data_IF_286178697363
#
_entry.id   IF_286178697363
#
_cell.length_a   1.000
_cell.length_b   1.000
_cell.length_c   1.000
_cell.angle_alpha   90.00
_cell.angle_beta   90.00
_cell.angle_gamma   90.00
#
_symmetry.space_group_name_H-M   'P 1'
#
loop_
_entity.id
_entity.type
_entity.pdbx_description
1 polymer ?
#
# COMPACT_ATOMS: atom_id res chain seq x y z
N UNK A 1 11.18 15.76 -14.54
CA UNK A 1 10.99 14.50 -14.60
C UNK A 1 11.36 14.39 -12.82
N UNK A 2 10.26 13.78 -12.37
CA UNK A 2 10.71 13.21 -10.95
C UNK A 2 11.41 12.00 -10.83
N UNK A 3 12.51 11.86 -10.32
CA UNK A 3 13.22 10.36 -10.17
C UNK A 3 12.52 9.88 -9.16
N UNK A 4 12.73 8.11 -9.56
CA UNK A 4 11.84 7.06 -8.68
C UNK A 4 12.30 7.26 -6.79
N UNK A 5 13.66 7.69 -6.56
CA UNK A 5 13.87 7.66 -4.65
C UNK A 5 13.20 9.04 -4.59
N UNK A 6 13.02 10.42 -5.46
CA UNK A 6 12.34 11.50 -5.02
C UNK A 6 10.75 11.02 -4.98
N UNK A 7 10.29 10.46 -5.71
CA UNK A 7 8.68 9.79 -5.23
C UNK A 7 8.64 9.06 -4.30
N UNK A 8 9.49 7.79 -3.76
CA UNK A 8 9.45 6.92 -3.01
C UNK A 8 9.45 7.72 -1.84
N UNK A 9 10.29 8.97 -1.59
CA UNK A 9 10.35 9.73 -0.04
C UNK A 9 9.12 10.56 -0.16
N UNK A 10 8.73 11.05 -0.97
CA UNK A 10 6.90 12.03 -1.04
C UNK A 10 6.32 10.82 -0.91
N UNK A 11 6.19 9.83 -1.63
CA UNK A 11 4.85 8.87 -0.97
C UNK A 11 5.08 8.30 0.46
N UNK A 12 6.93 7.69 1.15
CA UNK A 12 6.75 7.98 2.66
C UNK A 12 6.17 8.50 3.72
N UNK A 13 6.49 10.13 3.43
CA UNK A 13 5.79 10.95 4.06
C UNK A 13 4.30 11.15 4.00
N UNK A 14 3.50 10.93 2.86
CA UNK A 14 2.80 10.76 2.84
C UNK A 14 1.45 9.95 3.49
N UNK A 15 2.30 8.89 3.23
CA UNK A 15 2.07 7.57 4.28
C UNK A 15 2.22 7.40 5.53
N UNK A 16 2.86 8.40 6.17
CA UNK A 16 2.89 8.83 7.55
C UNK A 16 1.89 9.55 8.16
N UNK A 17 1.50 10.63 7.08
CA UNK A 17 0.10 11.06 7.71
C UNK A 17 -0.85 10.67 7.70
N UNK A 18 -0.72 9.34 7.18
CA UNK A 18 -2.21 8.25 7.09
C UNK A 18 -2.22 7.32 8.17
N UNK A 19 -0.70 7.35 8.67
CA UNK A 19 -0.69 6.10 9.94
C UNK A 19 0.26 5.92 9.44
N UNK A 20 0.93 5.25 8.67
CA UNK A 20 1.94 4.33 8.25
C UNK A 20 3.37 5.19 8.53
N UNK A 21 3.76 4.59 9.65
CA UNK A 21 4.62 4.98 10.36
C UNK A 21 6.01 4.27 9.61
N UNK A 22 7.51 4.52 9.54
CA UNK A 22 8.39 4.04 8.79
C UNK A 22 8.91 2.97 9.71
N UNK A 23 8.42 3.11 10.68
CA UNK A 23 8.88 1.60 12.13
C UNK A 23 7.87 0.37 11.36
N UNK A 24 6.97 0.71 11.01
CA UNK A 24 5.85 -0.45 10.31
C UNK A 24 6.50 -1.00 8.53
N UNK A 25 7.43 -0.21 7.89
CA UNK A 25 7.97 -0.33 6.86
C UNK A 25 9.05 -1.57 6.86
N UNK A 26 8.44 -3.06 6.56
CA UNK A 26 9.32 -4.10 6.33
C UNK A 26 10.41 -3.69 5.55
N UNK A 27 11.87 -3.97 6.42
CA UNK A 27 13.14 -4.61 5.64
C UNK A 27 13.01 -5.33 4.28
N UNK A 28 13.81 -5.23 3.49
CA UNK A 28 14.44 -6.67 2.27
C UNK A 28 14.45 -8.06 3.61
N UNK A 29 15.03 -7.74 4.55
CA UNK A 29 15.69 -8.86 5.53
C UNK A 29 13.82 -9.73 5.96
N UNK A 30 13.19 -8.90 6.65
CA UNK A 30 11.99 -8.74 6.93
C UNK A 30 11.23 -9.64 5.59
N UNK A 31 11.29 -9.35 4.57
CA UNK A 31 10.63 -9.78 3.69
C UNK A 31 11.08 -11.21 3.22
N UNK A 32 12.32 -11.94 3.55
CA UNK A 32 13.14 -12.66 3.29
C UNK A 32 12.03 -13.96 4.55
N UNK A 33 12.01 -13.35 5.79
CA UNK A 33 11.51 -14.20 6.91
C UNK A 33 9.86 -14.42 6.81
N UNK A 34 9.31 -13.57 5.52
CA UNK A 34 7.67 -13.90 5.58
C UNK A 34 7.55 -14.90 4.79
N UNK A 35 8.41 -15.50 3.87
CA UNK A 35 8.42 -17.09 2.94
C UNK A 35 9.57 -17.07 2.31
N UNK A 36 10.63 -18.23 2.76
CA UNK A 36 12.04 -18.63 1.50
C UNK A 36 11.12 -18.42 0.49
N UNK A 37 10.66 -18.64 0.12
CA UNK A 37 10.46 -19.27 -1.48
C UNK A 37 10.10 -17.45 -2.35
N UNK A 38 9.96 -16.45 -1.51
CA UNK A 38 10.44 -15.07 -2.01
C UNK A 38 11.79 -14.88 -2.30
N UNK A 39 12.60 -15.35 -1.54
CA UNK A 39 14.52 -14.49 -2.00
C UNK A 39 14.39 -15.56 -3.28
N UNK A 40 13.94 -16.38 -3.61
CA UNK A 40 14.48 -16.65 -5.48
C UNK A 40 13.21 -16.15 -6.84
N UNK A 41 12.03 -15.72 -6.02
CA UNK A 41 10.60 -14.85 -6.99
C UNK A 41 10.77 -14.01 -7.03
N UNK A 42 10.78 -13.28 -5.69
CA UNK A 42 10.64 -11.56 -5.80
C UNK A 42 12.16 -11.16 -5.40
N UNK A 43 12.47 -10.03 -6.27
CA UNK A 43 13.73 -9.67 -6.47
C UNK A 43 14.02 -8.48 -5.40
N UNK A 44 13.13 -7.86 -5.25
CA UNK A 44 12.34 -6.74 -4.49
C UNK A 44 11.49 -5.96 -4.29
N UNK A 45 11.01 -5.33 -3.13
CA UNK A 45 9.47 -5.11 -3.07
C UNK A 45 9.85 -3.77 -2.83
N UNK A 46 8.49 -2.70 -3.31
CA UNK A 46 8.86 -1.55 -3.48
C UNK A 46 8.46 -0.69 -2.24
N UNK A 47 7.42 -1.15 -1.17
CA UNK A 47 6.80 -1.06 0.17
C UNK A 47 6.36 -2.12 1.01
N UNK A 48 6.53 -2.49 2.00
CA UNK A 48 5.63 -3.17 2.53
C UNK A 48 5.03 -3.17 4.24
N UNK A 49 4.20 -2.15 4.38
CA UNK A 49 3.58 -1.98 5.76
C UNK A 49 3.15 -3.19 6.75
N UNK A 50 3.50 -3.48 7.73
CA UNK A 50 3.03 -4.52 8.71
C UNK A 50 2.49 -3.60 10.12
N UNK A 51 1.80 -4.49 10.65
CA UNK A 51 1.68 -4.55 11.89
C UNK A 51 2.21 -5.74 13.01
N UNK A 52 2.07 -5.17 14.25
CA UNK A 52 2.59 -5.95 15.26
C UNK A 52 1.30 -6.75 15.76
N UNK A 53 1.15 -8.06 15.84
CA UNK A 53 -0.20 -9.08 16.33
C UNK A 53 0.70 -9.56 17.68
N UNK A 54 0.92 -9.93 18.37
CA UNK A 54 1.15 -10.55 19.57
C UNK A 54 2.68 -11.05 19.38
N UNK A 55 3.06 -10.21 19.03
CA UNK A 55 4.79 -10.10 19.10
C UNK A 55 5.22 -10.30 17.70
N UNK A 56 4.46 -10.92 16.66
CA UNK A 56 4.64 -11.00 15.74
C UNK A 56 4.41 -9.80 14.63
N UNK A 57 4.67 -10.24 13.11
CA UNK A 57 4.65 -8.89 12.52
C UNK A 57 3.89 -9.43 11.14
N UNK A 58 2.84 -8.78 11.21
CA UNK A 58 1.76 -9.25 9.83
C UNK A 58 2.30 -8.49 8.53
N UNK A 59 1.52 -8.86 7.30
CA UNK A 59 1.60 -8.02 6.32
C UNK A 59 0.11 -7.16 6.17
N UNK A 60 0.22 -5.77 6.46
CA UNK A 60 -1.03 -4.94 5.79
C UNK A 60 -1.45 -4.46 4.81
N UNK A 61 0.21 -3.58 4.11
CA UNK A 61 -0.60 -3.01 3.11
C UNK A 61 0.72 -3.34 1.57
N UNK A 62 0.73 -3.92 0.89
CA UNK A 62 1.77 -3.90 -0.27
C UNK A 62 1.59 -2.83 -0.90
N UNK A 63 2.65 -2.15 -1.79
CA UNK A 63 2.46 -1.29 -2.60
C UNK A 63 3.73 -1.12 -3.47
N UNK A 64 2.95 -1.39 -4.65
CA UNK A 64 4.35 -1.16 -5.75
C UNK A 64 4.09 0.28 -6.47
N UNK A 65 5.39 0.83 -6.95
CA UNK A 65 5.60 2.14 -7.27
C UNK A 65 6.00 2.38 -8.49
N UNK A 66 5.77 3.48 -9.16
CA UNK A 66 5.93 3.56 -11.02
C UNK A 66 6.39 5.13 -10.65
N UNK A 67 7.40 5.61 -11.69
CA UNK A 67 7.53 7.13 -11.71
C UNK A 67 6.44 7.60 -13.17
N UNK A 68 5.66 6.62 -13.54
CA UNK A 68 4.90 7.12 -15.09
C UNK A 68 3.54 5.98 -15.04
N UNK A 69 2.40 6.66 -15.39
CA UNK A 69 1.57 6.16 -15.29
C UNK A 69 0.88 5.65 -16.20
N UNK A 70 1.87 5.45 -17.74
CA UNK A 70 1.91 4.33 -18.72
C UNK A 70 2.59 2.94 -18.35
N UNK A 71 2.94 2.87 -16.93
CA UNK A 71 3.18 1.90 -16.38
C UNK A 71 2.49 1.15 -15.38
N UNK A 72 1.01 1.33 -15.39
CA UNK A 72 -0.14 1.78 -14.73
C UNK A 72 -0.62 -0.50 -14.14
N UNK A 73 -0.34 -0.55 -15.72
CA UNK A 73 -1.47 -2.00 -15.86
C UNK A 73 -0.22 -3.07 -15.42
N UNK A 74 1.24 -2.75 -15.71
CA UNK A 74 2.28 -3.37 -15.47
C UNK A 74 2.15 -3.43 -13.67
N UNK A 75 2.53 -2.36 -13.10
CA UNK A 75 2.48 -2.51 -11.66
C UNK A 75 1.22 -3.08 -11.12
N UNK A 76 -0.28 -2.95 -11.29
CA UNK A 76 -1.02 -3.69 -11.29
C UNK A 76 -0.53 -5.50 -11.03
N UNK A 77 -0.06 -6.42 -12.18
CA UNK A 77 -0.01 -7.60 -12.37
C UNK A 77 1.06 -7.72 -10.85
N UNK A 78 2.48 -6.62 -10.95
CA UNK A 78 3.68 -6.72 -10.43
C UNK A 78 3.36 -6.84 -8.62
N UNK A 79 2.17 -6.01 -8.46
CA UNK A 79 1.72 -6.16 -7.06
C UNK A 79 0.98 -7.43 -6.27
N UNK A 80 0.01 -7.57 -7.64
CA UNK A 80 -0.45 -9.04 -7.52
C UNK A 80 0.70 -9.99 -7.36
N UNK A 81 1.09 -10.57 -8.15
CA UNK A 81 2.00 -11.06 -8.52
C UNK A 81 2.99 -11.62 -6.72
N UNK A 82 3.07 -10.35 -6.16
CA UNK A 82 3.79 -10.11 -5.23
C UNK A 82 2.81 -10.44 -3.90
N UNK A 83 1.62 -10.16 -4.09
CA UNK A 83 0.77 -10.71 -3.24
C UNK A 83 0.51 -11.77 -3.13
N UNK A 84 0.48 -12.77 -4.06
CA UNK A 84 0.46 -14.37 -4.03
C UNK A 84 0.95 -14.98 -3.60
N UNK A 85 2.28 -14.23 -2.79
CA UNK A 85 3.31 -14.94 -1.92
C UNK A 85 2.93 -14.62 -0.36
N UNK A 86 3.05 -12.45 -0.79
CA UNK A 86 2.60 -12.22 0.91
C UNK A 86 1.62 -12.23 1.64
N UNK A 87 0.92 -12.30 1.00
CA UNK A 87 -0.84 -13.00 1.63
C UNK A 87 -1.19 -11.12 2.19
N UNK A 88 -0.69 -10.13 1.78
CA UNK A 88 -1.40 -8.71 2.14
C UNK A 88 -2.96 -8.50 2.35
N UNK A 89 -3.37 -7.85 3.38
CA UNK A 89 -5.00 -7.52 2.85
C UNK A 89 -5.10 -6.93 2.03
N UNK A 90 -4.18 -5.74 1.93
CA UNK A 90 -4.13 -4.45 1.30
C UNK A 90 -3.33 -4.48 0.51
N UNK A 91 -3.52 -4.25 -0.97
CA UNK A 91 -2.50 -4.00 -2.22
C UNK A 91 -2.81 -2.10 -2.23
N UNK A 92 -1.55 -2.06 -3.30
CA UNK A 92 -1.93 -0.71 -3.84
C UNK A 92 -0.99 -0.35 -4.78
N UNK A 93 -1.09 0.58 -6.17
CA UNK A 93 -0.18 1.11 -6.99
C UNK A 93 0.01 2.52 -6.88
N UNK A 94 1.24 2.84 -6.95
CA UNK A 94 1.15 4.45 -6.83
C UNK A 94 2.15 4.80 -7.76
N UNK A 95 2.12 5.99 -8.16
CA UNK A 95 2.74 6.71 -9.14
C UNK A 95 2.58 8.05 -8.99
N UNK A 96 3.31 9.32 -9.60
CA UNK A 96 3.32 10.76 -9.48
C UNK A 96 1.95 10.90 -10.23
N UNK A 97 1.09 11.55 -9.18
CA UNK A 97 0.06 12.18 -9.15
C UNK A 97 -1.67 10.75 -9.02
N UNK A 98 -0.90 9.37 -8.92
CA UNK A 98 -1.92 8.52 -8.65
C UNK A 98 -1.44 7.21 -7.66
N UNK A 99 -2.51 7.29 -6.36
CA UNK A 99 -2.48 6.03 -5.59
C UNK A 99 -4.37 5.51 -5.75
N UNK A 100 -3.88 4.03 -6.04
CA UNK A 100 -5.26 3.40 -6.08
C UNK A 100 -4.85 1.62 -5.09
N UNK A 101 -5.67 2.17 -3.99
CA UNK A 101 -5.59 1.16 -2.68
C UNK A 101 -6.91 0.01 -2.94
N UNK A 102 -6.58 -1.26 -2.58
CA UNK A 102 -7.34 -2.29 -3.05
C UNK A 102 -7.45 -3.22 -2.21
N UNK A 103 -8.41 -4.34 -2.34
CA UNK A 103 -7.84 -5.71 -1.63
C UNK A 103 -8.15 -7.28 -2.78
N UNK A 104 -6.95 -8.12 -2.40
CA UNK A 104 -7.90 -8.86 -3.18
C UNK A 104 -8.97 -9.82 -1.97
N UNK A 105 -9.30 -9.30 -1.29
CA UNK A 105 -10.80 -9.94 -0.58
C UNK A 105 -11.91 -9.25 -0.52
N UNK A 106 -13.31 -10.32 -1.34
CA UNK A 106 -14.22 -9.65 -1.59
C UNK A 106 -14.86 -8.63 -0.61
N UNK A 107 -14.62 -9.22 0.35
CA UNK A 107 -15.50 -8.61 2.28
C UNK A 107 -14.59 -6.89 2.20
N UNK A 108 -13.48 -7.25 1.92
CA UNK A 108 -12.58 -5.67 2.37
C UNK A 108 -12.80 -4.88 1.24
N UNK A 109 -12.86 -5.31 0.14
CA UNK A 109 -13.44 -4.58 -1.30
C UNK A 109 -14.52 -3.17 -0.58
N UNK A 110 -15.53 -4.25 -0.06
CA UNK A 110 -17.10 -3.47 0.18
C UNK A 110 -16.26 -2.23 1.06
N UNK A 111 -15.94 -2.86 2.57
CA UNK A 111 -15.17 -2.13 2.96
C UNK A 111 -14.43 -0.77 3.04
N UNK A 112 -13.53 -1.01 1.58
CA UNK A 112 -12.59 -0.04 0.78
C UNK A 112 -13.96 1.06 0.28
N UNK A 113 -14.68 0.41 -0.44
CA UNK A 113 -15.98 1.48 -1.44
C UNK A 113 -16.70 2.45 -0.40
N UNK A 114 -16.95 1.58 0.89
CA UNK A 114 -17.76 2.04 1.84
C UNK A 114 -17.09 3.80 2.19
N UNK A 115 -15.76 3.78 2.30
CA UNK A 115 -14.96 4.42 3.06
C UNK A 115 -14.08 5.60 1.93
N UNK A 116 -14.57 5.14 0.34
CA UNK A 116 -14.77 6.52 -0.84
C UNK A 116 -15.52 7.23 -0.57
N UNK A 117 -16.91 6.67 0.18
CA UNK A 117 -18.44 7.20 -0.01
C UNK A 117 -18.55 8.58 1.16
N UNK A 118 -17.98 8.05 2.45
CA UNK A 118 -17.24 8.82 3.29
C UNK A 118 -16.67 10.07 3.93
N UNK A 119 -16.21 10.43 2.13
CA UNK A 119 -14.83 11.42 1.88
C UNK A 119 -15.58 12.46 1.17
N UNK A 120 -16.32 13.37 2.08
CA UNK A 120 -16.88 14.42 1.61
C UNK A 120 -15.66 15.61 1.61
N UNK A 121 -14.42 15.54 0.23
CA UNK A 121 -14.42 16.45 -0.47
C UNK A 121 -12.72 15.36 -1.09
N UNK A 122 -12.95 15.67 -2.44
CA UNK A 122 -11.62 15.43 -3.39
C UNK A 122 -10.92 14.23 -3.04
N UNK A 123 -11.23 13.11 -2.59
CA UNK A 123 -10.74 12.02 -2.57
C UNK A 123 -11.23 10.37 -3.65
N UNK A 124 -10.87 10.87 -4.96
CA UNK A 124 -11.08 10.05 -5.78
C UNK A 124 -10.21 8.87 -5.89
N UNK A 125 -10.34 7.65 -5.52
CA UNK A 125 -9.44 5.91 -6.25
C UNK A 125 -9.91 6.50 -7.61
N UNK A 126 -8.69 6.91 -8.50
CA UNK A 126 -9.19 7.21 -10.04
C UNK A 126 -8.59 8.75 -10.46
N UNK A 127 -8.43 9.50 -9.51
CA UNK A 127 -7.53 10.69 -10.59
C UNK A 127 -6.44 11.51 -9.88
N UNK A 128 -5.96 12.52 -10.24
CA UNK A 128 -4.08 12.73 -9.77
C UNK A 128 -4.21 13.79 -8.62
N UNK A 129 -3.70 13.31 -7.61
CA UNK A 129 -3.26 13.34 -5.87
C UNK A 129 -2.44 14.86 -5.63
N UNK A 130 -2.48 15.87 -6.39
CA UNK A 130 -2.38 17.39 -6.38
C UNK A 130 -2.93 18.22 -5.11
N UNK A 131 -3.99 17.72 -5.05
CA UNK A 131 -4.75 18.97 -4.55
C UNK A 131 -5.78 18.24 -3.62
N UNK A 132 -5.39 18.37 -1.80
CA UNK A 132 -5.51 18.09 -0.62
C UNK A 132 -4.66 16.50 0.41
N UNK A 133 -4.42 17.05 0.99
CA UNK A 133 -4.35 15.89 2.17
C UNK A 133 -5.73 15.68 3.16
N UNK A 134 -6.21 14.04 2.61
CA UNK A 134 -6.84 13.64 3.66
C UNK A 134 -6.55 13.71 5.32
N UNK A 135 -7.88 14.32 5.88
CA UNK A 135 -8.11 14.35 7.08
C UNK A 135 -7.73 13.22 7.88
N UNK A 136 -7.67 12.22 7.05
CA UNK A 136 -6.87 10.49 7.65
C UNK A 136 -6.01 10.09 8.43
N UNK A 137 -5.62 10.53 9.41
CA UNK A 137 -4.53 10.58 10.59
C UNK A 137 -5.32 9.09 11.15
N UNK A 138 -6.45 8.08 10.26
CA UNK A 138 -6.93 6.87 10.86
C UNK A 138 -6.82 6.04 9.64
N UNK A 139 -6.38 6.36 8.55
CA UNK A 139 -6.43 5.13 7.36
C UNK A 139 -5.85 3.98 7.79
N UNK A 140 -4.61 3.62 8.38
CA UNK A 140 -4.31 3.10 9.24
C UNK A 140 -4.92 2.21 10.06
N UNK A 141 -5.13 2.34 10.88
CA UNK A 141 -6.37 1.91 12.16
C UNK A 141 -7.86 1.57 11.35
N UNK A 142 -8.14 1.75 10.38
CA UNK A 142 -9.26 1.77 9.81
C UNK A 142 -9.24 0.18 9.37
N UNK A 143 -7.87 0.30 8.55
CA UNK A 143 -7.45 -0.81 7.66
C UNK A 143 -7.02 -1.89 8.42
N UNK A 144 -6.66 -1.87 9.66
CA UNK A 144 -6.16 -2.82 10.63
C UNK A 144 -7.44 -3.46 11.44
N UNK A 145 -8.17 -2.29 11.36
CA UNK A 145 -10.07 -2.95 12.20
C UNK A 145 -10.54 -3.25 11.16
N UNK A 146 -10.66 -3.67 9.79
CA UNK A 146 -11.67 -4.40 8.74
C UNK A 146 -10.65 -5.69 8.60
N UNK A 147 -9.62 -5.51 8.83
CA UNK A 147 -8.58 -7.08 8.98
C UNK A 147 -9.04 -8.11 9.94
N UNK A 148 -8.77 -7.29 11.59
CA UNK A 148 -8.91 -7.75 12.33
C UNK A 148 -10.86 -8.74 13.17
N UNK A 149 -11.37 -7.80 11.56
CA UNK A 149 -12.76 -8.03 12.19
C UNK A 149 -13.04 -9.45 11.40
#
# INVERSE_FOLDING_TARGET
>A
MISEPSFKNRLLISMERLGFSRQSLASEKDTKCLSPILSSAIKRLDLLYCYSREGRMEPLLLIECKTKESFWRKAKRQVANYNYFIQSPFIAVACPGRLELTSPKEELQDALSLLREISFSEYCLGLPWWQGIPPCSKLRGLLEKYHLQ
#
